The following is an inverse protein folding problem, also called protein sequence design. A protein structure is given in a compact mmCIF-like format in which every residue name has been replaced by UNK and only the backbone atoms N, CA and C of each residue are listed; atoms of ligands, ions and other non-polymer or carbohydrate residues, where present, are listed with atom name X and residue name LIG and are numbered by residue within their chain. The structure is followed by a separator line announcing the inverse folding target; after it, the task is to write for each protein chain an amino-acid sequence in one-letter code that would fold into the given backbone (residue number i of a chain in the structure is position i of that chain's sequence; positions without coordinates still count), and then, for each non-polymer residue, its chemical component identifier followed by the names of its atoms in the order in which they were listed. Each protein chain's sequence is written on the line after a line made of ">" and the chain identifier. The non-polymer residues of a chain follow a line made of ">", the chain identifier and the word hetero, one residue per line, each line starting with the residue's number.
data_IF_240760615541
#
_entry.id   IF_240760615541
#
_cell.length_a   1.000
_cell.length_b   1.000
_cell.length_c   1.000
_cell.angle_alpha   90.00
_cell.angle_beta   90.00
_cell.angle_gamma   90.00
#
_symmetry.space_group_name_H-M   'P 1'
#
loop_
_entity.id
_entity.type
_entity.pdbx_description
1 polymer ?
#
# COMPACT_ATOMS: atom_id res chain seq x y z
N UNK A 1 -12.77 4.96 30.62
CA UNK A 1 -13.27 3.93 29.65
C UNK A 1 -11.57 2.78 29.25
N UNK A 2 -12.11 1.79 29.43
CA UNK A 2 -11.06 0.73 29.03
C UNK A 2 -10.43 1.18 27.17
N UNK A 3 -9.41 1.57 26.97
CA UNK A 3 -9.29 1.75 25.81
C UNK A 3 -9.01 0.23 25.27
N UNK A 4 -9.61 0.15 23.98
CA UNK A 4 -9.55 -1.25 23.59
C UNK A 4 -8.08 -1.54 22.57
N UNK A 5 -7.25 -1.85 23.50
CA UNK A 5 -5.60 -1.70 22.44
C UNK A 5 -5.97 -2.32 21.14
N UNK A 6 -7.20 -3.02 20.75
CA UNK A 6 -7.15 -3.95 19.38
C UNK A 6 -8.04 -2.92 18.56
N UNK A 7 -8.65 -1.94 18.34
CA UNK A 7 -9.40 -0.66 17.84
C UNK A 7 -8.62 0.07 18.49
N UNK A 8 -7.59 0.92 18.03
CA UNK A 8 -7.12 2.52 18.70
C UNK A 8 -7.54 3.53 17.74
N UNK A 9 -8.88 4.17 18.29
CA UNK A 9 -9.32 5.36 18.22
C UNK A 9 -8.61 6.52 17.95
N UNK A 10 -8.36 6.85 16.38
CA UNK A 10 -7.60 7.77 15.56
C UNK A 10 -6.34 7.29 15.54
N UNK A 11 -6.19 6.23 15.31
CA UNK A 11 -4.52 6.04 14.69
C UNK A 11 -4.83 5.42 13.24
N UNK A 12 -4.07 5.91 12.23
CA UNK A 12 -4.47 5.84 11.13
C UNK A 12 -3.14 4.29 10.86
N UNK A 13 -3.55 3.67 9.89
CA UNK A 13 -2.64 2.68 8.89
C UNK A 13 -2.05 2.96 7.41
N UNK A 14 -0.89 3.33 7.22
CA UNK A 14 -0.02 3.81 5.65
C UNK A 14 0.61 2.42 5.26
N UNK A 15 -0.02 1.70 4.35
CA UNK A 15 0.83 0.58 3.28
C UNK A 15 1.47 1.41 2.35
N UNK A 16 2.72 1.37 1.91
CA UNK A 16 3.51 1.81 0.76
C UNK A 16 3.23 0.45 0.01
N UNK A 17 3.39 1.00 -1.59
CA UNK A 17 3.36 -0.47 -2.53
C UNK A 17 5.04 -0.57 -2.69
N UNK A 18 5.00 -1.65 -3.31
CA UNK A 18 6.34 -2.61 -3.40
C UNK A 18 6.43 -3.40 -4.45
N UNK A 19 5.32 -4.05 -5.20
CA UNK A 19 5.21 -5.11 -5.62
C UNK A 19 5.19 -6.21 -5.14
N UNK A 20 6.16 -7.14 -5.77
CA UNK A 20 5.85 -8.80 -4.59
C UNK A 20 6.86 -8.39 -3.23
N UNK A 21 7.56 -7.05 -2.82
CA UNK A 21 8.11 -7.24 -1.36
C UNK A 21 6.38 -6.63 -1.08
N UNK A 22 5.84 -6.76 -1.16
CA UNK A 22 4.48 -6.37 -0.22
C UNK A 22 4.03 -8.01 0.61
N UNK A 23 4.80 -8.53 -0.05
CA UNK A 23 4.67 -10.02 0.94
C UNK A 23 4.97 -9.56 2.15
N UNK A 24 6.26 -9.32 2.62
CA UNK A 24 6.09 -8.55 4.00
C UNK A 24 5.38 -8.07 4.49
N UNK A 25 4.33 -7.65 4.01
CA UNK A 25 3.26 -6.48 4.54
C UNK A 25 2.16 -7.45 4.69
N UNK A 26 1.93 -8.47 4.15
CA UNK A 26 1.11 -9.64 4.46
C UNK A 26 1.54 -9.97 5.66
N UNK A 27 2.72 -10.43 6.01
CA UNK A 27 3.25 -11.15 7.15
C UNK A 27 2.82 -10.14 8.34
N UNK A 28 3.05 -8.71 8.37
CA UNK A 28 2.57 -8.38 9.26
C UNK A 28 1.31 -8.29 9.26
N UNK A 29 0.27 -7.49 8.46
CA UNK A 29 -0.97 -7.45 8.79
C UNK A 29 -1.77 -8.89 9.26
N UNK A 30 -1.27 -10.13 8.57
CA UNK A 30 -1.52 -11.03 9.47
C UNK A 30 -1.22 -11.47 10.59
N UNK A 31 -0.56 -11.05 11.31
CA UNK A 31 -0.04 -11.40 12.41
C UNK A 31 -0.96 -10.19 13.41
N UNK A 32 -1.52 -9.08 13.03
CA UNK A 32 -2.32 -8.01 13.09
C UNK A 32 -3.13 -8.64 13.32
N UNK A 33 -4.18 -8.85 12.27
CA UNK A 33 -5.73 -10.18 12.33
C UNK A 33 -5.81 -10.83 13.34
N UNK A 34 -4.44 -11.95 13.22
CA UNK A 34 -4.41 -12.98 14.80
C UNK A 34 -4.04 -12.36 15.92
N UNK A 35 -4.14 -10.66 16.16
CA UNK A 35 -4.03 -10.34 17.85
C UNK A 35 -5.54 -9.15 17.61
N UNK A 36 -6.64 -9.93 16.67
CA UNK A 36 -7.42 -9.00 16.80
C UNK A 36 -7.21 -7.43 16.10
N UNK A 37 -6.41 -6.89 16.10
CA UNK A 37 -5.96 -5.34 16.02
C UNK A 37 -6.84 -4.92 14.85
N UNK A 38 -7.22 -3.88 14.80
CA UNK A 38 -8.23 -3.68 13.57
C UNK A 38 -7.73 -1.79 13.95
N UNK A 39 -7.59 -1.09 12.58
CA UNK A 39 -7.18 0.27 12.25
C UNK A 39 -8.45 0.91 11.89
N UNK A 40 -9.18 1.74 12.16
CA UNK A 40 -10.05 2.53 11.65
C UNK A 40 -9.72 3.22 10.50
N UNK A 41 -9.10 3.35 10.26
CA UNK A 41 -8.65 3.92 8.71
C UNK A 41 -7.15 3.22 8.22
N UNK A 42 -7.40 3.00 6.86
CA UNK A 42 -6.59 2.57 6.55
C UNK A 42 -6.17 2.67 4.87
N UNK A 43 -4.78 3.67 4.40
CA UNK A 43 -4.69 3.90 3.52
C UNK A 43 -3.83 2.90 2.24
N UNK A 44 -3.79 2.68 1.53
CA UNK A 44 -2.76 1.58 0.73
C UNK A 44 -2.72 2.31 -0.83
N UNK A 45 -1.08 1.60 -1.28
CA UNK A 45 -0.65 1.85 -2.43
C UNK A 45 -0.17 0.35 -3.08
N UNK A 46 -0.80 0.63 -4.37
CA UNK A 46 0.02 -1.23 -5.20
C UNK A 46 -0.56 -1.69 -3.98
N UNK A 47 0.61 -2.62 -4.28
CA UNK A 47 0.87 -3.88 -3.41
C UNK A 47 0.53 -3.30 -1.73
N UNK A 48 0.62 -2.39 -1.22
CA UNK A 48 -0.20 -1.96 -0.04
C UNK A 48 -1.37 -2.03 -0.48
N UNK A 49 -2.15 -1.50 -1.42
CA UNK A 49 -3.80 -1.60 -1.46
C UNK A 49 -4.30 -2.87 -1.56
N UNK A 50 -3.77 -4.12 -2.62
CA UNK A 50 -3.77 -5.07 -2.25
C UNK A 50 -3.67 -6.10 -0.88
N UNK A 51 -2.97 -5.55 -0.18
CA UNK A 51 -2.82 -5.66 1.25
C UNK A 51 -4.08 -5.39 2.19
N UNK A 52 -4.55 -4.17 2.08
CA UNK A 52 -5.30 -2.91 2.17
C UNK A 52 -6.44 -4.40 2.34
N UNK A 53 -6.89 -4.50 1.02
CA UNK A 53 -8.43 -5.74 0.80
C UNK A 53 -8.53 -6.66 1.65
N UNK A 54 -6.89 -7.68 2.01
CA UNK A 54 -7.58 -9.10 2.58
C UNK A 54 -7.30 -8.01 4.26
N UNK A 55 -6.81 -7.22 4.76
CA UNK A 55 -6.68 -6.38 6.22
C UNK A 55 -8.27 -6.20 6.39
N UNK A 56 -9.05 -5.38 5.78
CA UNK A 56 -10.34 -5.00 5.89
C UNK A 56 -11.59 -5.92 5.43
N UNK A 57 -11.62 -7.01 4.94
CA UNK A 57 -11.92 -8.27 4.26
C UNK A 57 -11.81 -9.47 5.97
N UNK A 58 -10.52 -9.01 6.60
CA UNK A 58 -10.18 -9.91 7.92
C UNK A 58 -9.81 -11.11 7.34
N UNK A 59 -9.12 -11.08 6.28
CA UNK A 59 -9.48 -12.61 5.64
C UNK A 59 -7.68 -13.04 5.78
N UNK A 60 -6.97 -13.96 6.59
CA UNK A 60 -5.27 -13.69 6.84
C UNK A 60 -5.13 -15.00 5.99
N UNK A 61 -3.76 -14.97 5.55
CA UNK A 61 -3.47 -15.09 4.60
C UNK A 61 -3.72 -15.14 2.71
N UNK A 62 -4.99 -14.54 2.70
CA UNK A 62 -5.33 -14.06 1.25
C UNK A 62 -4.28 -13.04 0.49
N UNK A 63 -3.73 -12.42 0.76
CA UNK A 63 -3.05 -11.66 -0.18
C UNK A 63 -1.78 -12.33 -0.38
N UNK A 64 -1.33 -12.97 0.78
CA UNK A 64 -0.11 -13.75 0.61
C UNK A 64 -0.30 -15.33 -0.27
N UNK A 65 -1.60 -15.45 -0.60
CA UNK A 65 -1.88 -16.33 -1.39
C UNK A 65 -2.09 -16.44 -2.55
N UNK A 66 -2.30 -14.39 -2.73
CA UNK A 66 -2.60 -14.20 -4.12
C UNK A 66 -0.94 -13.95 -4.43
N UNK A 67 -0.16 -13.68 -4.05
CA UNK A 67 1.67 -13.15 -4.12
C UNK A 67 1.97 -14.08 -4.44
N UNK A 68 2.21 -15.33 -3.64
CA UNK A 68 3.03 -16.81 -3.85
C UNK A 68 2.22 -17.56 -4.50
N UNK A 69 2.45 -18.32 -5.86
CA UNK A 69 2.11 -19.05 -6.89
C UNK A 69 3.11 -19.94 -7.18
N UNK A 70 2.76 -20.88 -6.53
CA UNK A 70 3.36 -22.24 -6.60
C UNK A 70 3.45 -23.12 -8.29
N UNK A 71 2.40 -22.74 -8.71
CA UNK A 71 1.58 -23.41 -10.21
C UNK A 71 1.80 -22.55 -10.81
N UNK A 72 2.70 -22.86 -12.15
CA UNK A 72 3.22 -22.48 -13.63
C UNK A 72 1.64 -21.82 -13.94
N UNK A 73 0.88 -22.96 -14.08
CA UNK A 73 -0.74 -22.17 -14.27
C UNK A 73 -1.30 -20.61 -13.79
N UNK A 74 -0.99 -20.68 -12.07
CA UNK A 74 -1.37 -19.62 -11.74
C UNK A 74 -0.60 -18.28 -11.64
N UNK A 75 0.37 -18.50 -12.34
CA UNK A 75 1.47 -17.33 -12.80
C UNK A 75 0.96 -16.37 -13.43
N UNK A 76 0.95 -15.30 -12.68
CA UNK A 76 0.28 -13.30 -13.62
C UNK A 76 1.26 -13.06 -13.93
N UNK A 77 2.25 -12.63 -13.70
CA UNK A 77 3.54 -12.05 -14.02
C UNK A 77 4.66 -13.15 -14.91
N UNK A 78 5.41 -12.33 -15.81
CA UNK A 78 6.45 -12.56 -16.65
C UNK A 78 6.18 -12.99 -18.21
N UNK A 79 7.16 -13.37 -19.21
CA UNK A 79 7.27 -13.44 -20.70
C UNK A 79 5.81 -14.23 -20.97
N UNK A 80 5.69 -14.82 -20.38
CA UNK A 80 4.09 -15.44 -21.10
C UNK A 80 3.16 -15.05 -21.23
N UNK A 81 2.94 -14.22 -19.88
CA UNK A 81 2.18 -12.95 -19.83
C UNK A 81 1.89 -12.05 -21.32
N UNK A 82 2.64 -11.79 -21.48
CA UNK A 82 3.50 -11.08 -22.39
C UNK A 82 2.57 -11.16 -24.08
N UNK A 83 3.26 -12.36 -24.00
CA UNK A 83 2.25 -13.31 -25.47
C UNK A 83 0.91 -13.21 -25.29
N UNK A 84 0.28 -13.55 -23.95
CA UNK A 84 -1.19 -13.69 -24.24
C UNK A 84 -2.03 -12.78 -23.15
N UNK A 85 -1.57 -11.50 -22.41
CA UNK A 85 -2.12 -10.74 -22.05
C UNK A 85 -1.88 -9.64 -22.70
N UNK A 86 -0.74 -9.30 -23.81
CA UNK A 86 -0.13 -8.33 -23.92
C UNK A 86 0.76 -7.24 -22.91
N UNK A 87 1.00 -7.86 -21.43
CA UNK A 87 1.27 -7.02 -20.24
C UNK A 87 1.68 -8.63 -20.07
N UNK A 88 3.81 -7.59 -19.14
CA UNK A 88 4.26 -8.54 -18.25
C UNK A 88 3.70 -8.70 -17.00
N UNK A 89 2.73 -8.05 -16.70
CA UNK A 89 2.07 -8.67 -15.21
C UNK A 89 0.50 -8.53 -15.55
N UNK A 90 -0.03 -9.75 -15.72
CA UNK A 90 -1.65 -9.98 -16.09
C UNK A 90 -2.30 -9.42 -14.87
N UNK A 91 -2.71 -8.26 -14.54
CA UNK A 91 -3.73 -8.13 -13.29
C UNK A 91 -5.00 -8.30 -13.28
N UNK A 92 -5.52 -8.74 -14.43
CA UNK A 92 -7.33 -8.99 -14.75
C UNK A 92 -6.83 -10.51 -13.83
N UNK A 93 -5.86 -11.12 -14.23
CA UNK A 93 -5.69 -12.51 -12.93
C UNK A 93 -5.86 -12.32 -11.75
N UNK A 94 -5.15 -11.23 -11.69
CA UNK A 94 -5.22 -11.17 -10.19
C UNK A 94 -6.55 -10.53 -9.36
N UNK A 95 -7.39 -9.63 -9.75
CA UNK A 95 -8.56 -8.53 -9.91
C UNK A 95 -9.80 -8.91 -9.66
N UNK A 96 -9.61 -10.04 -11.36
CA UNK A 96 -11.45 -10.63 -11.88
C UNK A 96 -11.12 -11.91 -12.06
N UNK A 97 -9.86 -13.02 -11.79
CA UNK A 97 -9.69 -14.55 -11.74
C UNK A 97 -9.89 -15.27 -10.58
N UNK A 98 -8.59 -14.68 -9.69
CA UNK A 98 -8.68 -14.84 -8.29
C UNK A 98 -9.68 -15.08 -7.15
N UNK A 99 -10.09 -13.52 -7.24
CA UNK A 99 -11.58 -12.98 -6.08
C UNK A 99 -12.42 -13.90 -6.38
N UNK A 100 -12.65 -14.49 -7.39
CA UNK A 100 -14.04 -15.70 -8.19
C UNK A 100 -13.85 -16.63 -7.80
N UNK A 101 -12.63 -17.01 -8.37
CA UNK A 101 -12.36 -18.75 -8.92
C UNK A 101 -11.69 -19.24 -7.79
N UNK A 102 -10.58 -19.01 -7.81
CA UNK A 102 -9.28 -19.42 -7.20
C UNK A 102 -9.05 -19.18 -5.76
N UNK A 103 -9.07 -17.58 -5.53
CA UNK A 103 -9.22 -17.61 -4.41
C UNK A 103 -10.30 -17.00 -3.71
N UNK A 104 -11.51 -17.02 -3.32
CA UNK A 104 -12.90 -16.24 -2.83
C UNK A 104 -12.38 -15.58 -2.08
N UNK A 105 -13.11 -13.95 -2.70
CA UNK A 105 -12.63 -12.56 -1.84
C UNK A 105 -13.89 -12.62 -0.56
N UNK A 106 -13.79 -12.65 0.11
CA UNK A 106 -15.19 -12.27 1.22
C UNK A 106 -15.32 -10.58 0.94
N UNK A 107 -16.06 -10.21 -0.24
CA UNK A 107 -16.80 -8.72 -0.26
C UNK A 107 -17.68 -8.21 0.85
N UNK A 108 -18.15 -9.17 1.50
CA UNK A 108 -19.37 -8.74 2.27
C UNK A 108 -18.45 -8.55 3.23
N UNK A 109 -17.68 -9.14 3.87
CA UNK A 109 -16.74 -8.84 5.03
C UNK A 109 -16.17 -7.28 4.89
N UNK A 110 -15.71 -7.44 3.92
CA UNK A 110 -14.86 -5.92 3.21
C UNK A 110 -15.86 -4.91 3.13
N UNK A 111 -16.73 -4.68 2.60
CA UNK A 111 -18.19 -3.89 2.40
C UNK A 111 -18.83 -3.56 3.58
N UNK A 112 -19.25 -4.47 4.56
CA UNK A 112 -19.47 -4.40 6.40
C UNK A 112 -18.64 -4.03 7.31
N UNK A 113 -17.38 -3.58 6.73
CA UNK A 113 -16.11 -3.29 7.54
C UNK A 113 -16.09 -1.87 7.86
N UNK A 114 -16.31 -1.67 9.21
CA UNK A 114 -15.97 0.27 10.10
C UNK A 114 -14.88 0.38 9.71
N UNK A 115 -13.62 -0.16 8.68
CA UNK A 115 -12.49 -0.01 8.47
C UNK A 115 -12.58 1.09 7.32
N UNK A 116 -12.83 2.82 7.68
CA UNK A 116 -12.36 3.29 5.85
C UNK A 116 -11.26 3.14 5.30
N UNK A 117 -11.24 2.70 3.92
CA UNK A 117 -10.12 2.20 3.46
C UNK A 117 -9.93 2.99 1.98
N UNK A 118 -8.64 3.55 1.74
CA UNK A 118 -8.85 4.72 0.53
C UNK A 118 -7.58 3.81 -0.16
N UNK A 119 -7.57 4.06 -1.43
CA UNK A 119 -6.75 3.11 -2.39
C UNK A 119 -5.61 4.59 -3.39
N UNK A 120 -4.39 4.79 -3.31
CA UNK A 120 -4.13 5.98 -4.14
C UNK A 120 -3.59 5.12 -5.58
N UNK A 121 -4.21 5.93 -6.32
CA UNK A 121 -3.99 5.85 -7.73
C UNK A 121 -3.32 7.44 -8.31
N UNK A 122 -2.79 7.23 -9.13
CA UNK A 122 -2.35 8.09 -10.27
C UNK A 122 -2.95 8.60 -11.41
N UNK A 123 -3.36 10.19 -11.01
CA UNK A 123 -4.62 10.23 -12.01
C UNK A 123 -3.02 10.77 -13.61
N UNK A 124 -3.58 10.00 -14.69
CA UNK A 124 -2.70 10.23 -15.97
C UNK A 124 -2.26 11.70 -16.63
N UNK A 125 -3.81 12.00 -16.88
CA UNK A 125 -3.35 13.46 -17.45
C UNK A 125 -3.27 14.72 -16.51
N UNK A 126 -3.15 14.44 -15.39
CA UNK A 126 -3.14 15.82 -14.16
C UNK A 126 -1.71 15.08 -13.83
N UNK A 127 -0.95 14.14 -13.44
CA UNK A 127 -0.20 13.45 -12.78
C UNK A 127 -0.10 13.47 -11.33
N UNK A 128 -1.17 13.97 -10.95
CA UNK A 128 -1.22 14.30 -9.16
C UNK A 128 -1.77 12.61 -8.77
N UNK A 129 -1.80 12.51 -7.48
CA UNK A 129 -2.28 10.89 -6.70
C UNK A 129 -4.03 11.57 -6.23
N UNK A 130 -4.92 10.27 -6.18
CA UNK A 130 -6.09 10.59 -6.17
C UNK A 130 -6.39 9.46 -5.16
N UNK A 131 -7.12 9.86 -4.45
CA UNK A 131 -7.46 8.51 -3.29
C UNK A 131 -8.79 8.46 -2.89
N UNK A 132 -8.95 6.99 -3.71
CA UNK A 132 -10.81 6.95 -3.83
C UNK A 132 -10.78 5.24 -3.15
N UNK A 133 -11.99 5.32 -3.01
CA UNK A 133 -12.83 4.68 -1.89
C UNK A 133 -13.75 3.82 -3.08
N UNK A 134 -13.77 2.65 -2.25
CA UNK A 134 -15.41 1.90 -2.95
C UNK A 134 -15.76 0.52 -1.78
N UNK A 135 -17.57 0.54 -1.15
CA UNK A 135 -17.88 0.02 -0.09
C UNK A 135 -19.11 -0.76 -1.06
N UNK A 136 -19.52 -0.60 -1.82
CA UNK A 136 -20.73 -1.16 -2.80
C UNK A 136 -20.06 -2.05 -3.74
N UNK A 137 -19.93 -1.48 -4.99
CA UNK A 137 -19.40 -2.12 -5.84
C UNK A 137 -18.64 -3.18 -6.16
N UNK A 138 -18.54 -4.29 -6.17
CA UNK A 138 -17.33 -5.34 -6.30
C UNK A 138 -16.31 -4.82 -7.65
N UNK A 139 -17.56 -4.54 -8.96
CA UNK A 139 -16.22 -5.00 -10.15
C UNK A 139 -15.60 -3.21 -9.98
N UNK A 140 -16.25 -2.18 -9.45
CA UNK A 140 -15.61 -0.88 -9.10
C UNK A 140 -13.94 -1.17 -8.24
N UNK A 141 -14.61 -1.99 -7.03
CA UNK A 141 -13.09 -2.42 -5.93
C UNK A 141 -12.51 -3.21 -7.03
N UNK A 142 -12.23 -3.91 -7.51
CA UNK A 142 -11.11 -5.08 -8.48
C UNK A 142 -11.13 -3.65 -9.52
N UNK A 143 -11.73 -2.80 -10.16
CA UNK A 143 -10.94 -1.88 -10.76
C UNK A 143 -9.98 -1.12 -10.79
N UNK A 144 -10.55 -0.59 -9.30
CA UNK A 144 -9.91 0.29 -8.25
C UNK A 144 -8.54 -0.11 -7.52
N UNK A 145 -8.80 -1.46 -7.06
CA UNK A 145 -7.36 -2.17 -6.62
C UNK A 145 -6.68 -2.45 -8.10
N UNK A 146 -7.29 -2.71 -9.19
CA UNK A 146 -6.36 -2.69 -10.42
C UNK A 146 -5.11 -1.74 -10.84
N UNK A 147 -6.05 -0.44 -10.77
CA UNK A 147 -5.70 0.88 -11.30
C UNK A 147 -4.72 1.34 -9.99
N UNK A 148 -4.73 1.21 -8.95
CA UNK A 148 -3.71 1.59 -7.62
C UNK A 148 -2.38 0.66 -7.87
N UNK A 149 -2.66 -0.71 -8.65
CA UNK A 149 -1.14 -1.62 -9.15
C UNK A 149 -0.62 -1.34 -10.31
N UNK A 150 -1.47 -0.65 -11.13
CA UNK A 150 -1.12 -0.83 -12.93
C UNK A 150 0.30 -0.07 -12.37
N UNK A 151 1.37 -0.29 -12.78
CA UNK A 151 3.18 -0.16 -12.63
C UNK A 151 2.85 0.24 -14.32
N UNK A 152 3.50 1.25 -14.57
CA UNK A 152 3.84 1.79 -15.65
C UNK A 152 4.44 0.77 -16.61
N UNK A 153 4.90 0.80 -18.09
CA UNK A 153 5.49 0.02 -18.95
C UNK A 153 4.96 -1.72 -18.44
N UNK A 154 4.96 -2.30 -17.52
CA UNK A 154 4.60 -3.51 -16.83
C UNK A 154 3.12 -3.87 -17.05
N UNK A 155 2.18 -2.73 -16.80
CA UNK A 155 0.64 -2.88 -17.01
C UNK A 155 0.33 -1.69 -18.15
N UNK A 156 -1.37 -1.85 -18.53
CA UNK A 156 -1.87 -1.00 -19.03
C UNK A 156 -2.66 0.32 -17.96
N UNK A 157 -2.88 1.52 -18.71
CA UNK A 157 -3.66 2.31 -18.19
C UNK A 157 -5.10 1.84 -17.40
N UNK A 158 -5.69 1.99 -16.33
CA UNK A 158 -6.88 1.21 -16.26
C UNK A 158 -8.20 2.60 -16.54
N UNK A 159 -8.68 2.49 -17.12
CA UNK A 159 -9.74 3.65 -17.07
C UNK A 159 -11.38 2.77 -15.92
N UNK A 160 -11.45 4.23 -15.23
CA UNK A 160 -12.38 3.86 -13.69
C UNK A 160 -13.29 5.71 -13.81
N UNK A 161 -14.30 5.72 -13.87
CA UNK A 161 -15.17 6.97 -13.78
C UNK A 161 -14.63 8.45 -14.66
N UNK A 162 -14.17 7.28 -16.05
CA UNK A 162 -14.15 8.32 -17.30
C UNK A 162 -12.69 8.67 -17.48
N UNK A 163 -11.58 8.64 -16.00
CA UNK A 163 -10.15 9.28 -16.25
C UNK A 163 -9.23 7.81 -16.59
N UNK A 164 -8.48 7.81 -16.49
CA UNK A 164 -7.09 7.29 -16.94
C UNK A 164 -6.35 6.95 -15.69
N UNK A 165 -5.71 5.91 -15.32
CA UNK A 165 -4.90 6.31 -14.43
C UNK A 165 -3.85 4.60 -13.93
N UNK A 166 -2.99 5.41 -13.84
CA UNK A 166 -1.41 4.29 -13.00
C UNK A 166 -0.77 4.40 -11.76
N UNK A 167 -0.37 3.01 -11.19
CA UNK A 167 0.15 2.53 -10.00
C UNK A 167 0.02 4.22 -9.32
N UNK A 168 -0.65 4.45 -7.85
CA UNK A 168 -0.46 5.57 -6.98
C UNK A 168 0.78 5.55 -6.72
N UNK A 169 1.85 4.62 -6.42
CA UNK A 169 3.45 4.65 -6.24
C UNK A 169 3.95 5.79 -6.90
N UNK A 170 3.47 5.99 -8.17
CA UNK A 170 4.06 7.49 -8.87
C UNK A 170 4.11 9.14 -8.31
N UNK A 171 2.77 9.01 -7.96
CA UNK A 171 2.41 10.40 -7.12
C UNK A 171 2.84 10.27 -5.64
N UNK A 172 2.54 9.36 -4.73
CA UNK A 172 2.78 9.10 -3.45
C UNK A 172 2.39 8.29 -3.03
N UNK A 173 3.83 7.44 -2.76
CA UNK A 173 4.46 5.97 -2.88
C UNK A 173 4.23 5.85 -1.06
N UNK A 174 4.65 6.94 0.02
CA UNK A 174 4.02 6.66 1.20
C UNK A 174 2.84 7.70 2.00
N UNK A 175 1.47 7.43 1.87
CA UNK A 175 0.67 8.04 1.79
C UNK A 175 0.56 8.78 3.15
N UNK A 176 1.77 9.43 3.59
CA UNK A 176 1.42 9.94 5.34
C UNK A 176 0.70 11.04 5.63
N UNK A 177 0.93 12.27 4.81
CA UNK A 177 0.19 13.10 4.50
C UNK A 177 -0.84 13.25 4.48
N UNK A 178 -2.11 12.07 3.18
CA UNK A 178 -3.06 11.67 3.41
C UNK A 178 -3.56 11.59 4.93
N UNK A 179 -2.87 10.88 5.51
CA UNK A 179 -3.47 10.29 6.60
C UNK A 179 -4.18 11.49 7.47
N UNK A 180 -2.54 11.90 7.58
CA UNK A 180 -2.98 13.54 8.37
C UNK A 180 -3.86 14.16 8.43
N UNK A 181 -4.07 14.21 6.94
CA UNK A 181 -5.01 15.27 6.39
C UNK A 181 -6.48 14.56 6.74
N UNK A 182 -6.66 13.79 6.47
CA UNK A 182 -7.57 13.04 7.15
C UNK A 182 -8.43 12.79 8.41
N UNK A 183 -7.22 13.51 9.51
CA UNK A 183 -7.29 14.06 10.85
C UNK A 183 -6.46 12.29 11.83
N UNK A 184 -5.86 11.42 11.04
CA UNK A 184 -5.73 10.72 11.97
C UNK A 184 -3.94 11.21 12.01
N UNK A 185 -3.44 12.13 13.32
CA UNK A 185 -2.25 12.53 13.88
C UNK A 185 -1.39 11.57 14.20
N UNK A 186 -1.89 10.22 14.69
CA UNK A 186 -1.16 9.38 14.51
C UNK A 186 -1.41 8.37 14.06
N UNK A 187 -0.12 7.34 13.24
CA UNK A 187 -0.18 6.07 12.24
C UNK A 187 0.73 5.16 12.66
N UNK A 188 0.40 3.92 12.30
CA UNK A 188 1.46 3.12 11.90
C UNK A 188 1.65 2.72 10.13
N UNK A 189 3.02 3.11 9.93
CA UNK A 189 3.64 2.91 8.88
C UNK A 189 3.72 1.56 8.26
N UNK A 190 3.99 0.71 7.33
CA UNK A 190 4.57 -0.13 6.93
C UNK A 190 5.31 0.04 5.43
N UNK A 191 6.00 -0.25 5.77
CA UNK A 191 7.11 0.18 4.70
C UNK A 191 7.33 -1.33 3.94
N UNK A 192 7.87 -1.50 2.53
CA UNK A 192 8.61 -2.47 1.84
C UNK A 192 10.01 -2.51 1.89
N UNK A 193 10.37 -1.07 1.95
CA UNK A 193 12.17 -1.36 1.82
C UNK A 193 13.03 -1.15 3.24
N UNK A 194 14.10 -1.26 3.72
CA UNK A 194 14.49 -1.16 4.71
C UNK A 194 15.34 -0.08 4.54
N UNK A 195 15.97 0.25 5.56
CA UNK A 195 16.26 1.79 5.97
C UNK A 195 17.60 2.34 4.42
N UNK A 196 17.52 3.05 4.16
CA UNK A 196 18.24 3.84 3.23
C UNK A 196 18.22 3.21 1.96
N UNK A 197 17.44 3.07 1.38
CA UNK A 197 17.30 2.59 -0.29
C UNK A 197 16.19 3.43 -0.27
N UNK A 198 16.48 3.98 -1.87
CA UNK A 198 15.67 4.82 -2.55
C UNK A 198 16.03 4.72 -3.91
N UNK A 199 14.08 4.62 -4.46
CA UNK A 199 14.43 4.22 -5.97
C UNK A 199 15.34 5.04 -6.44
N UNK A 200 15.81 4.25 -7.70
CA UNK A 200 16.50 5.35 -8.58
C UNK A 200 15.71 4.88 -9.94
N UNK A 201 16.05 5.78 -11.22
CA UNK A 201 15.46 5.61 -12.46
C UNK A 201 16.77 5.74 -12.94
N UNK A 202 17.32 4.87 -14.45
CA UNK A 202 17.93 4.66 -15.35
C UNK A 202 17.77 5.58 -16.59
N UNK A 203 18.74 6.16 -17.30
CA UNK A 203 18.43 6.94 -18.38
C UNK A 203 17.44 5.90 -19.69
N UNK A 204 18.16 4.36 -19.72
CA UNK A 204 17.16 4.19 -21.00
C UNK A 204 15.81 3.90 -20.12
N UNK A 205 15.26 3.65 -19.04
CA UNK A 205 13.73 3.44 -18.04
C UNK A 205 13.21 5.21 -18.45
N UNK A 206 14.45 6.89 -18.57
CA UNK A 206 13.37 7.66 -18.81
C UNK A 206 13.38 7.74 -20.33
N UNK A 207 13.86 7.23 -21.33
CA UNK A 207 13.83 7.13 -22.54
C UNK A 207 12.73 6.29 -23.04
N UNK A 208 12.52 5.24 -22.25
CA UNK A 208 10.98 4.29 -22.49
C UNK A 208 9.87 5.30 -21.93
N UNK A 209 9.67 5.48 -20.95
CA UNK A 209 8.55 6.12 -20.21
C UNK A 209 8.80 7.54 -21.36
N UNK A 210 9.13 8.77 -21.88
CA UNK A 210 9.12 9.67 -22.86
C UNK A 210 8.44 8.73 -23.80
N UNK A 211 8.68 7.56 -24.73
CA UNK A 211 8.26 7.40 -25.99
C UNK A 211 6.79 6.59 -25.56
N UNK A 212 6.77 5.73 -24.40
CA UNK A 212 5.39 5.17 -23.97
C UNK A 212 4.18 6.35 -23.82
N UNK A 213 4.58 7.12 -23.02
CA UNK A 213 3.38 8.51 -22.25
C UNK A 213 3.47 10.08 -23.14
N UNK A 214 3.93 10.26 -23.80
CA UNK A 214 4.34 11.57 -24.36
C UNK A 214 3.26 12.13 -24.69
N UNK A 215 1.99 11.66 -24.92
CA UNK A 215 1.21 12.35 -24.75
C UNK A 215 0.24 12.82 -23.49
N UNK A 216 1.20 12.18 -22.18
CA UNK A 216 0.88 12.47 -20.77
C UNK A 216 2.03 13.44 -20.03
N UNK A 217 2.00 14.73 -20.68
CA UNK A 217 3.15 15.50 -19.80
C UNK A 217 3.18 15.02 -18.56
N UNK A 218 2.15 15.85 -17.83
CA UNK A 218 1.95 15.81 -16.16
C UNK A 218 2.26 14.64 -15.60
N UNK A 219 1.97 13.30 -15.83
CA UNK A 219 2.53 12.13 -15.85
C UNK A 219 4.29 12.02 -15.79
N UNK A 220 4.45 11.85 -17.15
CA UNK A 220 5.95 12.06 -17.08
C UNK A 220 6.70 12.69 -16.19
N UNK A 221 6.21 14.08 -15.86
CA UNK A 221 7.25 15.13 -14.93
C UNK A 221 7.12 14.68 -13.47
N UNK A 222 5.60 13.71 -12.82
CA UNK A 222 5.19 13.38 -11.53
C UNK A 222 6.51 11.80 -11.89
N UNK A 223 7.15 10.85 -12.53
CA UNK A 223 7.39 9.60 -12.82
C UNK A 223 9.12 10.16 -12.68
N UNK A 224 9.40 11.20 -13.11
CA UNK A 224 10.71 11.89 -13.01
C UNK A 224 11.14 12.30 -11.97
N UNK A 225 10.05 13.02 -11.42
CA UNK A 225 9.87 13.39 -9.83
C UNK A 225 9.89 12.59 -8.82
N UNK A 226 9.47 10.92 -9.07
CA UNK A 226 9.20 10.48 -7.73
C UNK A 226 10.12 10.16 -6.72
N UNK A 227 12.09 9.77 -7.42
CA UNK A 227 12.66 9.63 -6.66
C UNK A 227 12.68 10.66 -5.81
N UNK A 228 12.46 12.07 -5.88
CA UNK A 228 12.89 12.90 -5.21
C UNK A 228 11.45 13.10 -4.31
N UNK A 229 10.36 12.86 -4.80
CA UNK A 229 8.90 12.87 -4.17
C UNK A 229 9.59 11.63 -2.75
N UNK A 230 10.08 10.38 -2.94
CA UNK A 230 10.11 9.18 -2.10
C UNK A 230 10.90 10.29 -1.20
N UNK A 231 11.99 10.78 -1.44
CA UNK A 231 13.53 10.68 -0.43
C UNK A 231 12.68 11.87 0.96
N UNK A 232 11.82 12.92 0.47
CA UNK A 232 11.09 13.98 1.34
C UNK A 232 9.91 13.17 2.07
N UNK A 233 9.15 11.72 1.40
CA UNK A 233 8.04 11.28 2.28
C UNK A 233 8.81 10.50 3.43
N UNK A 234 10.36 10.00 3.20
CA UNK A 234 10.76 9.63 4.41
C UNK A 234 11.90 10.82 5.02
N UNK A 235 12.06 11.37 4.80
CA UNK A 235 12.27 12.36 5.52
C UNK A 235 11.44 12.76 6.62
N UNK A 236 10.05 12.92 6.23
CA UNK A 236 8.77 13.48 6.92
C UNK A 236 8.82 12.49 8.12
N UNK A 237 9.22 11.31 7.15
CA UNK A 237 8.33 10.05 8.29
C UNK A 237 9.53 9.85 9.37
N UNK A 238 10.69 10.17 9.27
CA UNK A 238 11.47 9.94 10.16
C UNK A 238 11.47 11.72 10.90
N UNK A 239 11.15 12.44 10.62
CA UNK A 239 10.65 13.93 11.54
C UNK A 239 9.23 13.29 12.64
N UNK A 240 8.35 12.69 11.90
CA UNK A 240 7.32 12.51 12.71
C UNK A 240 7.45 10.82 13.62
N UNK A 241 8.65 10.12 13.26
CA UNK A 241 8.76 9.11 13.85
C UNK A 241 9.83 9.82 15.10
N UNK A 242 10.98 10.31 15.32
CA UNK A 242 10.91 11.51 16.21
C UNK A 242 10.06 11.82 17.09
N UNK A 243 8.98 12.88 16.51
CA UNK A 243 8.28 13.24 17.31
C UNK A 243 7.12 12.20 18.25
N UNK A 244 7.40 11.15 17.93
CA UNK A 244 6.16 9.93 18.44
C UNK A 244 4.84 9.56 17.77
N UNK A 245 4.91 10.91 16.72
CA UNK A 245 3.45 10.51 15.80
C UNK A 245 3.08 9.37 14.89
N UNK A 246 4.96 8.79 14.70
CA UNK A 246 4.79 7.49 13.60
C UNK A 246 5.15 6.25 14.49
N UNK A 247 4.20 5.21 14.07
CA UNK A 247 5.24 3.77 14.69
C UNK A 247 5.40 3.07 12.80
N UNK A 248 6.88 3.27 12.77
CA UNK A 248 7.41 3.06 11.02
C UNK A 248 7.71 0.88 11.45
N UNK A 249 6.97 0.06 10.70
CA UNK A 249 7.52 -1.10 10.38
C UNK A 249 8.22 -1.34 9.13
N UNK A 250 8.98 -2.09 8.78
CA UNK A 250 10.33 -2.09 8.06
C UNK A 250 11.31 -3.63 8.11
N UNK A 251 11.30 -3.94 6.76
CA UNK A 251 11.83 -5.05 6.70
C UNK A 251 13.53 -4.91 7.09
N UNK A 252 13.92 -6.08 7.94
CA UNK A 252 15.37 -5.92 8.45
C UNK A 252 16.37 -6.86 6.94
N UNK A 253 15.84 -8.19 7.04
CA UNK A 253 16.57 -8.38 5.61
C UNK A 253 17.12 -8.03 4.26
N UNK A 254 17.90 -8.16 4.06
CA UNK A 254 18.00 -8.09 2.07
C UNK A 254 16.79 -8.36 1.30
N UNK A 255 16.47 -6.47 0.29
CA UNK A 255 15.10 -6.95 -0.01
C UNK A 255 14.93 -7.95 -1.45
N UNK A 256 13.89 -8.82 -1.55
CA UNK A 256 14.08 -9.44 -2.88
C UNK A 256 14.01 -8.63 -4.01
N UNK A 257 13.95 -9.10 -4.98
CA UNK A 257 13.40 -8.12 -6.30
C UNK A 257 12.02 -7.98 -6.45
N UNK A 258 12.08 -6.90 -6.70
CA UNK A 258 10.37 -5.88 -7.24
C UNK A 258 9.62 -6.94 -7.77
N UNK A 259 9.87 -8.29 -8.38
CA UNK A 259 9.35 -8.69 -9.74
C UNK A 259 10.17 -10.23 -9.00
N UNK A 260 10.06 -10.72 -8.13
CA UNK A 260 10.71 -12.10 -7.59
C UNK A 260 9.74 -13.24 -8.20
N UNK A 261 9.77 -14.22 -8.36
CA UNK A 261 9.36 -15.27 -8.72
C UNK A 261 9.62 -16.49 -8.26
N UNK A 262 11.07 -16.97 -7.43
CA UNK A 262 11.11 -17.76 -6.39
C UNK A 262 9.84 -17.66 -5.34
N UNK A 263 8.90 -18.73 -5.00
CA UNK A 263 7.79 -18.93 -4.37
C UNK A 263 8.50 -19.35 -2.78
N UNK A 264 10.04 -19.49 -2.56
CA UNK A 264 10.39 -19.97 -1.39
C UNK A 264 11.16 -18.59 -0.86
N UNK A 265 11.85 -17.78 -1.74
CA UNK A 265 12.17 -16.24 -1.63
C UNK A 265 11.05 -15.70 -0.94
N UNK A 266 9.62 -15.61 -1.48
CA UNK A 266 8.42 -14.88 -0.67
C UNK A 266 8.12 -15.21 0.00
N UNK A 267 8.05 -16.90 0.36
CA UNK A 267 7.71 -17.61 1.56
C UNK A 267 8.37 -16.79 2.83
N UNK A 268 9.77 -17.00 2.83
CA UNK A 268 10.92 -16.50 3.56
C UNK A 268 9.96 -14.51 3.79
N UNK A 269 9.89 -14.38 3.24
CA UNK A 269 10.19 -13.13 2.94
C UNK A 269 8.60 -12.42 3.92
N UNK A 270 7.50 -13.32 3.18
CA UNK A 270 6.20 -12.93 4.40
C UNK A 270 6.34 -13.75 5.60
N UNK A 271 7.30 -14.91 6.24
CA UNK A 271 7.51 -15.11 7.45
C UNK A 271 8.33 -13.85 8.15
N UNK A 272 9.52 -13.31 7.35
CA UNK A 272 10.13 -12.32 8.45
C UNK A 272 9.42 -11.19 8.54
N UNK A 273 8.19 -11.00 7.72
CA UNK A 273 7.02 -10.01 8.24
C UNK A 273 6.70 -10.42 9.28
N UNK A 274 5.88 -11.55 9.73
CA UNK A 274 5.35 -12.33 10.79
C UNK A 274 6.09 -12.11 11.93
N UNK A 275 7.62 -12.20 11.66
CA UNK A 275 8.58 -12.32 13.29
C UNK A 275 8.69 -10.68 13.49
N UNK A 276 9.10 -9.80 12.06
CA UNK A 276 8.59 -8.55 12.53
C UNK A 276 8.11 -7.63 13.38
N UNK A 277 6.46 -8.37 12.91
CA UNK A 277 5.16 -7.85 13.79
C UNK A 277 5.84 -8.66 14.85
N UNK A 278 5.84 -9.41 15.21
CA UNK A 278 6.21 -10.39 16.57
C UNK A 278 6.98 -9.78 17.69
N UNK A 279 8.21 -8.85 16.71
CA UNK A 279 9.47 -8.66 17.64
C UNK A 279 8.49 -7.44 18.28
N UNK A 280 7.93 -6.82 17.36
CA UNK A 280 7.81 -5.34 17.77
C UNK A 280 6.57 -5.21 18.62
N UNK A 281 5.60 -6.19 18.63
CA UNK A 281 4.40 -6.02 19.39
C UNK A 281 4.49 -5.43 20.66
N UNK A 282 5.26 -5.02 21.50
CA UNK A 282 4.92 -4.49 22.81
C UNK A 282 5.41 -2.93 22.63
N UNK A 283 6.29 -2.99 21.80
CA UNK A 283 6.48 -1.28 21.59
C UNK A 283 5.52 -0.96 20.77
N UNK A 284 4.61 -1.63 19.95
CA UNK A 284 3.57 -1.54 19.14
C UNK A 284 2.27 -1.18 20.08
N UNK A 285 2.41 -1.83 21.11
CA UNK A 285 0.97 -1.59 22.21
C UNK A 285 1.09 -0.31 23.05
N UNK A 286 2.64 -0.36 23.54
CA UNK A 286 2.96 0.71 24.06
C UNK A 286 2.79 2.00 22.89
N UNK A 287 3.05 2.39 22.39
CA UNK A 287 2.72 2.99 20.86
C UNK A 287 1.08 3.63 20.81
N UNK A 288 0.25 2.65 21.14
CA UNK A 288 -1.12 2.81 20.67
C UNK A 288 -1.64 3.10 22.22
N UNK A 289 -1.56 2.75 23.31
CA UNK A 289 -1.93 2.85 24.45
C UNK A 289 -1.48 4.67 24.60
N UNK A 290 -0.33 5.01 24.43
CA UNK A 290 -0.18 6.40 24.87
C UNK A 290 -1.08 7.28 24.37
N UNK A 291 -1.69 8.19 24.84
CA UNK A 291 -3.15 9.14 24.76
C UNK A 291 -2.00 10.73 24.12
N UNK A 292 -2.25 10.49 22.38
CA UNK A 292 -1.44 12.14 22.61
C UNK A 292 -3.12 12.79 21.81
N UNK A 293 -4.34 12.34 22.01
CA UNK A 293 -5.30 13.39 20.88
C UNK A 293 -5.38 14.64 22.23
N UNK A 294 -5.67 14.57 22.88
CA UNK A 294 -5.29 15.69 23.96
C UNK A 294 -4.63 16.76 23.97
N UNK A 295 -3.38 16.33 24.33
CA UNK A 295 -2.20 17.25 23.94
C UNK A 295 -2.18 17.79 23.18
N UNK A 296 -2.46 17.07 21.82
CA UNK A 296 -1.86 17.62 19.84
C UNK A 296 -2.97 18.53 19.88
N UNK A 297 -4.56 18.18 20.05
CA UNK A 297 -5.34 18.98 19.89
C UNK A 297 -5.46 20.40 20.67
N UNK A 298 -4.74 19.98 22.29
CA UNK A 298 -4.84 21.39 23.39
C UNK A 298 -3.92 22.10 22.53
N UNK A 299 -2.33 21.97 21.98
CA UNK A 299 -1.75 22.37 21.34
C UNK A 299 -2.09 23.02 19.93
N UNK A 300 -2.31 22.41 19.29
CA UNK A 300 -2.95 23.27 17.95
C UNK A 300 -4.47 24.15 18.32
N UNK A 301 -5.08 23.36 18.93
CA UNK A 301 -6.14 24.61 19.73
C UNK A 301 -5.41 26.07 20.23
N UNK A 302 -4.14 25.98 21.18
CA UNK A 302 -3.84 27.05 21.66
C UNK A 302 -3.26 27.91 20.77
N UNK A 303 -2.41 27.21 19.82
CA UNK A 303 -1.62 27.71 18.59
C UNK A 303 -2.55 28.56 17.70
N UNK A 304 -3.61 28.34 17.24
CA UNK A 304 -4.85 28.98 16.93
C UNK A 304 -5.26 30.18 17.05
N UNK A 305 -5.34 30.33 18.73
CA UNK A 305 -5.84 31.33 19.11
C UNK A 305 -4.96 32.24 19.67
N UNK A 306 -3.27 32.20 19.76
CA UNK A 306 -2.48 32.69 19.96
C UNK A 306 -2.30 34.05 18.16
N UNK A 307 -2.83 33.35 16.91
CA UNK A 307 -2.69 34.50 16.05
C UNK A 307 -3.78 34.78 15.64
#
# INVERSE_FOLDING_TARGET
>A
MINNLNQPDGVGMVLEGGALRGVFTAGVLDYFMEKGLKFPYVVGVSAGACNLLGYAAHQIGYTKNCMIQREANNQYFGVNQLIHAKTIINLDRIFYEYPYHQLPFDFQTFFNSDIRTEFVVTNCDTGQAEYLHENRDKHRLDTLGKASASVPLFSKMVELDGKKYLDGGLSDSIPITRAITQGFLKNVVILTRRHGVIPTMNYYQRILYQTFYKDFPALLDTIFNRPVMYEQQLILLNCLQEDGKVFVIRPELPEIKRFETDPDKLESYYNHGLQIAKSCWKDLQSYLSNEPQEELQRKYQNANNNT
#
